data_IF_947571187728
#
_entry.id   IF_947571187728
#
_cell.length_a   1.000
_cell.length_b   1.000
_cell.length_c   1.000
_cell.angle_alpha   90.00
_cell.angle_beta   90.00
_cell.angle_gamma   90.00
#
_symmetry.space_group_name_H-M   'P 1'
#
loop_
_entity.id
_entity.type
_entity.pdbx_description
1 polymer ?
#
# COMPACT_ATOMS: atom_id res chain seq x y z
N UNK A 1 -19.76 10.76 12.16
CA UNK A 1 -20.25 10.35 10.42
C UNK A 1 -20.93 9.49 10.47
N UNK A 2 -21.74 8.87 11.42
CA UNK A 2 -21.58 7.57 11.31
C UNK A 2 -22.89 6.74 10.70
N UNK A 3 -23.91 7.90 10.01
CA UNK A 3 -25.37 7.40 9.27
C UNK A 3 -25.08 6.66 7.98
N UNK A 4 -23.36 6.46 7.64
CA UNK A 4 -23.49 6.21 6.16
C UNK A 4 -22.41 4.40 6.72
N UNK A 5 -23.10 3.36 5.82
CA UNK A 5 -22.53 2.29 6.23
C UNK A 5 -20.67 2.28 6.09
N UNK A 6 -20.26 1.37 6.95
CA UNK A 6 -19.08 1.60 7.15
C UNK A 6 -18.31 0.60 5.88
N UNK A 7 -18.94 0.06 4.50
CA UNK A 7 -18.62 0.05 3.19
C UNK A 7 -19.11 0.78 2.47
N UNK A 8 -19.60 1.82 2.37
CA UNK A 8 -20.14 2.20 1.41
C UNK A 8 -19.19 3.24 0.57
N UNK A 9 -18.18 3.46 1.42
CA UNK A 9 -16.82 4.37 1.07
C UNK A 9 -15.78 3.72 1.16
N UNK A 10 -14.42 4.70 0.80
CA UNK A 10 -13.35 4.12 1.08
C UNK A 10 -12.62 4.40 2.48
N UNK A 11 -13.20 5.74 3.36
CA UNK A 11 -13.38 6.22 4.29
C UNK A 11 -13.41 5.10 5.72
N UNK A 12 -12.87 4.96 6.31
CA UNK A 12 -13.09 4.37 7.83
C UNK A 12 -13.28 4.94 9.00
N UNK A 13 -13.20 4.43 10.11
CA UNK A 13 -13.29 4.95 11.63
C UNK A 13 -14.48 5.94 11.53
N UNK A 14 -15.81 5.44 11.15
CA UNK A 14 -16.71 6.07 11.45
C UNK A 14 -17.79 6.31 12.95
N UNK A 15 -17.07 5.38 13.35
CA UNK A 15 -17.50 5.26 14.75
C UNK A 15 -16.68 5.78 15.88
N UNK A 16 -15.48 6.52 15.66
CA UNK A 16 -14.74 7.09 16.47
C UNK A 16 -15.32 8.21 16.84
N UNK A 17 -15.44 8.67 18.17
CA UNK A 17 -15.93 9.68 18.90
C UNK A 17 -15.41 11.03 18.53
N UNK A 18 -13.56 10.91 18.49
CA UNK A 18 -13.09 11.68 18.09
C UNK A 18 -11.87 11.45 17.51
N UNK A 19 -11.31 12.36 16.62
CA UNK A 19 -9.65 12.03 15.95
C UNK A 19 -8.68 13.49 16.47
N UNK A 20 -7.39 12.44 16.79
CA UNK A 20 -6.71 13.34 17.66
C UNK A 20 -5.53 13.49 16.37
N UNK A 21 -5.03 14.80 16.09
CA UNK A 21 -3.56 15.20 14.80
C UNK A 21 -2.88 15.54 16.47
N UNK A 22 -1.65 14.94 15.91
CA UNK A 22 -0.61 15.31 16.69
C UNK A 22 0.51 16.03 15.92
N UNK A 23 0.62 17.21 16.58
CA UNK A 23 1.81 18.26 15.09
C UNK A 23 2.87 18.80 16.07
N UNK A 24 3.72 18.65 16.13
CA UNK A 24 5.36 19.46 16.64
C UNK A 24 5.93 20.14 15.27
N UNK A 25 5.96 21.64 15.24
CA UNK A 25 6.14 22.33 14.37
C UNK A 25 7.35 23.18 15.30
N UNK A 26 8.28 23.59 14.45
CA UNK A 26 9.58 24.04 14.93
C UNK A 26 9.86 25.06 13.60
N UNK A 27 11.09 26.07 14.06
CA UNK A 27 11.66 26.70 13.17
C UNK A 27 13.20 26.60 12.76
N UNK A 28 13.71 26.22 14.46
CA UNK A 28 15.25 25.90 13.93
C UNK A 28 14.91 24.20 13.59
N UNK A 29 16.33 24.18 12.25
CA UNK A 29 16.21 22.63 11.66
C UNK A 29 17.09 21.85 12.55
N UNK A 30 17.79 21.99 13.31
CA UNK A 30 18.72 21.66 14.28
C UNK A 30 17.81 21.24 15.51
N UNK A 31 16.28 22.13 15.55
CA UNK A 31 15.58 21.03 16.90
C UNK A 31 14.86 20.07 16.53
N UNK A 32 15.05 19.67 15.15
CA UNK A 32 14.30 18.22 14.23
C UNK A 32 13.96 16.96 15.01
N UNK A 33 15.51 16.57 15.46
CA UNK A 33 15.55 15.14 16.58
C UNK A 33 14.75 15.48 17.65
N UNK A 34 14.63 16.28 18.21
CA UNK A 34 13.62 16.42 19.75
C UNK A 34 12.35 16.59 19.47
N UNK A 35 11.70 17.45 18.70
CA UNK A 35 10.06 17.52 17.95
C UNK A 35 9.98 16.07 17.52
N UNK A 36 10.56 15.40 16.60
CA UNK A 36 9.78 13.94 15.91
C UNK A 36 10.29 13.09 17.17
N UNK A 37 11.19 13.01 18.26
CA UNK A 37 11.50 12.39 19.23
C UNK A 37 10.06 12.40 20.22
N UNK A 38 9.51 13.82 20.51
CA UNK A 38 8.88 13.98 21.36
C UNK A 38 7.58 14.00 21.06
N UNK A 39 7.23 13.71 19.51
CA UNK A 39 6.11 13.46 18.70
C UNK A 39 5.44 11.82 18.85
N UNK A 40 6.60 10.91 18.54
CA UNK A 40 6.68 9.80 18.44
C UNK A 40 6.27 9.07 19.83
N UNK A 41 7.29 9.66 21.10
CA UNK A 41 6.90 9.04 22.07
C UNK A 41 5.15 9.41 22.80
N UNK A 42 4.91 11.20 22.62
CA UNK A 42 3.59 11.32 22.67
C UNK A 42 2.63 10.37 22.08
N UNK A 43 2.78 10.14 20.96
CA UNK A 43 1.75 8.88 19.94
C UNK A 43 1.89 7.90 20.61
N UNK A 44 3.38 7.11 21.08
CA UNK A 44 3.23 6.11 21.85
C UNK A 44 2.47 5.53 23.27
N UNK A 45 2.46 6.65 23.80
CA UNK A 45 1.75 6.55 25.04
C UNK A 45 0.22 7.00 24.95
N UNK A 46 -0.15 7.13 24.32
CA UNK A 46 -1.68 7.44 23.80
C UNK A 46 -2.59 6.06 23.06
N UNK A 47 -1.54 5.84 22.32
CA UNK A 47 -1.94 4.69 21.37
C UNK A 47 -2.92 3.37 22.14
N UNK A 48 -2.96 3.14 23.79
CA UNK A 48 -3.44 2.30 24.24
C UNK A 48 -5.00 2.74 24.43
N UNK A 49 -5.30 4.10 24.55
CA UNK A 49 -6.80 5.18 24.58
C UNK A 49 -7.27 4.86 23.16
N UNK A 50 -6.33 4.90 21.76
CA UNK A 50 -7.14 4.77 20.69
C UNK A 50 -7.85 3.54 20.21
N UNK A 51 -8.70 3.47 19.18
CA UNK A 51 -9.23 2.77 18.35
C UNK A 51 -8.26 1.52 17.87
N UNK A 52 -7.39 2.30 17.85
CA UNK A 52 -6.54 1.76 16.55
C UNK A 52 -6.72 2.18 15.30
N UNK A 53 -7.81 3.11 14.80
CA UNK A 53 -8.14 3.76 13.72
C UNK A 53 -7.01 4.89 13.12
N UNK A 54 -6.94 4.44 12.03
CA UNK A 54 -5.54 5.63 11.72
C UNK A 54 -6.60 6.64 10.41
N UNK A 55 -6.34 7.94 10.11
CA UNK A 55 -7.01 8.74 9.21
C UNK A 55 -5.92 9.02 7.94
N UNK A 56 -6.03 8.42 7.00
CA UNK A 56 -4.76 8.17 6.04
C UNK A 56 -4.17 9.44 5.57
N UNK A 57 -5.15 10.67 6.06
CA UNK A 57 -4.82 12.16 5.56
C UNK A 57 -3.24 12.65 6.63
N UNK A 58 -3.40 11.91 7.96
CA UNK A 58 -2.71 12.16 8.95
C UNK A 58 -1.40 11.86 8.84
N UNK A 59 -1.06 10.36 7.71
CA UNK A 59 -0.04 9.98 8.06
C UNK A 59 0.67 10.09 6.93
N UNK A 60 2.16 10.81 7.47
CA UNK A 60 3.25 11.15 6.87
C UNK A 60 4.12 9.85 5.86
N UNK A 61 5.54 9.75 6.06
CA UNK A 61 5.93 8.27 5.32
C UNK A 61 5.87 7.51 6.13
N UNK A 62 5.05 6.64 6.47
CA UNK A 62 5.08 5.39 7.55
C UNK A 62 4.93 4.37 7.07
N UNK A 63 4.85 3.89 6.11
CA UNK A 63 5.68 2.97 4.98
C UNK A 63 3.76 2.37 4.77
N UNK A 64 3.88 1.36 4.00
CA UNK A 64 2.69 0.11 3.61
C UNK A 64 2.27 -0.37 4.22
N UNK A 65 2.72 -0.80 5.40
CA UNK A 65 1.91 -1.22 6.77
C UNK A 65 0.77 -0.52 7.26
N UNK A 66 0.91 0.82 7.49
CA UNK A 66 0.19 2.33 8.18
C UNK A 66 -0.66 2.02 7.31
N UNK A 67 -0.45 2.33 5.84
CA UNK A 67 -1.19 2.56 5.12
C UNK A 67 -2.29 1.38 4.48
N UNK A 68 -1.77 0.25 5.00
CA UNK A 68 -2.77 -0.63 5.20
C UNK A 68 -3.48 -0.97 6.31
N UNK A 69 -3.61 -0.55 7.23
CA UNK A 69 -3.97 -0.87 8.79
C UNK A 69 -4.77 0.75 8.38
N UNK A 70 -4.67 1.62 7.79
CA UNK A 70 -5.94 3.04 7.70
C UNK A 70 -7.00 2.84 7.15
N UNK A 71 -6.82 1.67 5.89
CA UNK A 71 -8.35 1.18 5.25
C UNK A 71 -8.69 -0.01 5.63
N UNK A 72 -7.72 -1.25 6.78
CA UNK A 72 -8.16 -1.91 7.07
C UNK A 72 -8.39 -3.23 5.71
N UNK A 73 -8.03 -4.54 6.37
CA UNK A 73 -8.32 -5.84 4.95
C UNK A 73 -8.87 -5.58 4.18
N UNK A 74 -10.31 -5.43 4.38
CA UNK A 74 -11.24 -5.82 3.41
C UNK A 74 -11.09 -4.74 1.99
N UNK A 75 -11.19 -3.40 2.55
CA UNK A 75 -11.15 -2.12 2.14
C UNK A 75 -9.99 -1.86 0.99
N UNK A 76 -9.09 -2.40 1.24
CA UNK A 76 -7.36 -2.65 1.09
C UNK A 76 -7.47 -3.50 -0.24
N UNK A 77 -7.75 -4.07 -0.02
CA UNK A 77 -8.33 -5.25 -1.14
C UNK A 77 -8.59 -4.67 -2.37
N UNK A 78 -9.95 -3.90 -1.84
CA UNK A 78 -11.22 -3.41 -2.92
C UNK A 78 -10.37 -1.86 -3.83
N UNK A 79 -9.52 -1.52 -2.70
CA UNK A 79 -8.64 -0.34 -3.88
C UNK A 79 -7.58 -1.11 -4.16
N UNK A 80 -6.71 -2.48 -3.82
CA UNK A 80 -5.83 -3.25 -4.79
C UNK A 80 -6.10 -3.01 -6.44
N UNK A 81 -7.80 -3.76 -6.40
CA UNK A 81 -8.15 -4.41 -7.40
C UNK A 81 -8.81 -2.67 -8.63
N UNK A 82 -9.14 -2.03 -7.51
CA UNK A 82 -9.07 -0.27 -8.60
C UNK A 82 -7.81 0.01 -9.04
N UNK A 83 -6.95 -0.47 -8.09
CA UNK A 83 -5.15 0.25 -8.61
C UNK A 83 -5.06 -0.42 -9.79
N UNK A 84 -5.27 -1.93 -9.71
CA UNK A 84 -4.84 -2.85 -10.97
C UNK A 84 -5.56 -2.31 -12.35
N UNK A 85 -6.92 -2.14 -11.94
CA UNK A 85 -7.97 -1.87 -13.28
C UNK A 85 -7.38 -0.44 -14.11
N UNK A 86 -6.91 0.55 -12.86
CA UNK A 86 -7.22 2.14 -13.39
C UNK A 86 -5.22 2.49 -13.28
N UNK A 87 -4.58 2.03 -12.88
CA UNK A 87 -2.81 2.28 -12.65
C UNK A 87 -2.15 1.34 -12.16
N UNK A 88 -2.06 0.15 -13.30
CA UNK A 88 -1.38 -0.86 -13.18
C UNK A 88 0.21 -0.99 -13.11
N UNK A 89 0.29 0.39 -13.56
CA UNK A 89 2.01 0.64 -13.71
C UNK A 89 2.67 1.62 -12.61
N UNK A 90 1.71 1.94 -11.94
CA UNK A 90 1.80 2.54 -9.95
C UNK A 90 2.35 4.05 -10.74
N UNK A 91 1.65 4.81 -11.43
CA UNK A 91 2.48 5.98 -11.95
C UNK A 91 1.89 7.06 -10.90
N UNK A 92 0.60 6.89 -10.26
CA UNK A 92 0.07 7.71 -9.16
C UNK A 92 0.53 7.05 -7.92
N UNK A 93 1.97 7.08 -7.70
CA UNK A 93 2.36 6.73 -6.43
C UNK A 93 3.03 7.66 -5.64
N UNK A 94 3.07 8.93 -5.59
CA UNK A 94 3.30 10.05 -4.46
C UNK A 94 2.05 10.29 -3.71
N UNK A 95 1.64 9.72 -3.07
CA UNK A 95 0.64 9.51 -1.69
C UNK A 95 0.72 8.57 -1.15
N UNK A 96 -0.53 8.23 -0.22
CA UNK A 96 -0.32 6.93 0.92
C UNK A 96 -1.09 5.60 -0.07
N UNK A 97 0.20 5.26 -0.82
CA UNK A 97 0.09 4.22 -1.68
C UNK A 97 -0.42 3.27 -1.75
N UNK A 98 -1.23 2.93 -2.56
CA UNK A 98 -1.97 1.10 -2.76
C UNK A 98 -0.87 0.62 -3.92
N UNK A 99 -0.23 -0.08 -3.73
CA UNK A 99 0.70 -0.92 -4.65
C UNK A 99 -0.28 -1.70 -5.29
N UNK A 100 -0.22 -1.85 -6.80
CA UNK A 100 -1.04 -2.60 -7.78
C UNK A 100 -0.39 -4.22 -7.17
N UNK A 101 -1.46 -5.32 -7.45
CA UNK A 101 -1.24 -7.18 -6.99
C UNK A 101 -0.28 -7.32 -7.62
N UNK A 102 0.60 -8.04 -7.46
CA UNK A 102 1.66 -9.19 -8.31
C UNK A 102 0.68 -9.30 -9.26
N UNK A 103 0.97 -9.05 -10.72
CA UNK A 103 0.42 -9.71 -12.27
C UNK A 103 0.69 -11.24 -11.87
N UNK A 104 -0.42 -12.16 -11.72
CA UNK A 104 0.17 -13.45 -11.72
C UNK A 104 -0.12 -13.49 -13.83
N UNK A 105 1.07 -13.62 -14.65
CA UNK A 105 1.33 -14.25 -15.63
C UNK A 105 0.37 -15.22 -15.41
N UNK A 106 -0.97 -15.05 -16.47
CA UNK A 106 -1.56 -16.53 -16.92
C UNK A 106 -0.67 -17.49 -17.46
N UNK A 107 -0.81 -18.74 -17.24
CA UNK A 107 0.40 -19.84 -17.64
C UNK A 107 0.51 -20.36 -18.99
N UNK A 108 -0.42 -19.68 -19.39
CA UNK A 108 -0.57 -19.98 -21.09
C UNK A 108 0.56 -19.14 -21.26
N UNK A 109 0.37 -17.72 -21.45
CA UNK A 109 1.82 -16.90 -21.87
C UNK A 109 3.32 -17.60 -21.72
N UNK A 110 3.44 -17.86 -20.46
CA UNK A 110 4.84 -18.73 -19.80
C UNK A 110 5.16 -19.92 -20.80
N UNK A 111 4.34 -20.74 -20.88
CA UNK A 111 4.22 -22.04 -21.89
C UNK A 111 4.56 -21.84 -23.15
N UNK A 112 4.11 -20.84 -23.80
CA UNK A 112 3.87 -20.31 -25.05
C UNK A 112 5.04 -19.56 -25.07
N UNK A 113 5.39 -18.84 -24.53
CA UNK A 113 7.11 -18.29 -24.31
C UNK A 113 8.44 -19.66 -24.30
N UNK A 114 8.01 -20.28 -23.78
CA UNK A 114 8.65 -21.26 -23.35
C UNK A 114 8.58 -22.11 -25.31
N UNK A 115 7.60 -22.55 -25.29
CA UNK A 115 7.76 -23.33 -26.61
C UNK A 115 8.33 -22.33 -27.63
N UNK A 116 8.46 -21.57 -27.95
CA UNK A 116 8.73 -20.34 -29.07
C UNK A 116 9.83 -20.38 -28.93
N UNK A 117 10.45 -20.48 -27.39
CA UNK A 117 12.24 -20.28 -26.98
C UNK A 117 12.77 -21.63 -27.55
N UNK A 118 12.23 -22.97 -27.07
CA UNK A 118 13.01 -23.93 -27.50
C UNK A 118 12.56 -23.97 -28.64
N UNK A 119 11.73 -24.11 -29.54
CA UNK A 119 11.74 -24.01 -31.14
C UNK A 119 12.86 -23.10 -31.61
N UNK A 120 13.10 -21.76 -31.12
CA UNK A 120 13.59 -20.96 -31.39
C UNK A 120 15.11 -21.68 -31.40
N UNK A 121 15.15 -22.23 -30.42
CA UNK A 121 16.99 -22.36 -30.24
C UNK A 121 17.13 -23.67 -30.69
N UNK A 122 16.19 -24.50 -31.20
CA UNK A 122 16.22 -25.80 -31.94
C UNK A 122 16.55 -25.03 -33.31
N UNK A 123 15.84 -24.31 -33.68
CA UNK A 123 16.21 -23.68 -35.13
C UNK A 123 17.23 -23.06 -35.56
N UNK A 124 17.73 -22.38 -34.37
CA UNK A 124 19.10 -21.33 -34.58
C UNK A 124 20.63 -22.56 -34.02
N UNK A 125 20.35 -23.71 -33.33
CA UNK A 125 21.28 -24.27 -32.71
C UNK A 125 21.67 -25.46 -33.15
N UNK A 126 20.43 -25.95 -34.61
CA UNK A 126 20.94 -26.96 -35.49
C UNK A 126 21.11 -28.37 -35.20
N UNK A 127 20.21 -29.13 -34.07
CA UNK A 127 20.08 -30.39 -33.68
C UNK A 127 21.33 -30.60 -33.19
N UNK A 128 21.51 -30.57 -31.67
CA UNK A 128 22.09 -32.27 -30.46
C UNK A 128 21.82 -31.68 -29.65
N UNK A 129 20.53 -31.99 -29.10
CA UNK A 129 20.37 -32.32 -27.36
C UNK A 129 19.76 -33.75 -27.92
N UNK A 130 20.11 -35.08 -27.61
CA UNK A 130 19.88 -35.86 -26.85
C UNK A 130 19.35 -36.11 -25.42
N UNK A 131 18.07 -36.89 -25.15
CA UNK A 131 17.61 -36.50 -23.75
C UNK A 131 17.59 -38.03 -23.90
#
# INVERSE_FOLDING_TARGET
MSRIDRDETAFGGRDGLCSININAVWSDPLESDEHIRWTHEFFASTEPFSTGGVYVNFLGNEGEKRVRAAYGEAKYKRLTALKNKYDPTNLFSLNQNIKPGKRKRKGADCILMLILYISYKRKKLGGALDW
#
